data_IF_135985609272
#
_entry.id   IF_135985609272
#
_cell.length_a   1.000
_cell.length_b   1.000
_cell.length_c   1.000
_cell.angle_alpha   90.00
_cell.angle_beta   90.00
_cell.angle_gamma   90.00
#
_symmetry.space_group_name_H-M   'P 1'
#
loop_
_entity.id
_entity.type
_entity.pdbx_description
1 polymer ?
#
# COMPACT_ATOMS: atom_id res chain seq x y z
N UNK A 1 -9.85 7.87 22.59
CA UNK A 1 -9.73 8.90 21.23
C UNK A 1 -9.02 7.90 19.94
N UNK A 2 -9.52 7.74 18.78
CA UNK A 2 -8.37 7.09 18.33
C UNK A 2 -7.99 8.15 17.59
N UNK A 3 -6.47 8.09 17.67
CA UNK A 3 -5.27 8.55 17.01
C UNK A 3 -5.27 8.48 15.45
N UNK A 4 -5.55 9.60 14.69
CA UNK A 4 -5.38 9.40 13.24
C UNK A 4 -4.10 8.61 12.98
N UNK A 5 -2.90 8.58 13.49
CA UNK A 5 -1.81 7.26 13.21
C UNK A 5 -2.26 6.54 12.83
N UNK A 6 -2.77 6.16 14.37
CA UNK A 6 -3.34 4.31 14.31
C UNK A 6 -4.60 3.75 12.86
N UNK A 7 -5.46 4.85 12.60
CA UNK A 7 -6.03 4.59 11.52
C UNK A 7 -5.51 4.55 10.27
N UNK A 8 -4.28 5.40 9.98
CA UNK A 8 -3.44 5.49 9.27
C UNK A 8 -2.59 4.06 8.74
N UNK A 9 -2.09 4.03 9.81
CA UNK A 9 -1.04 2.20 10.28
C UNK A 9 -2.04 1.20 10.25
N UNK A 10 -3.62 1.13 9.97
CA UNK A 10 -3.96 0.19 10.06
C UNK A 10 -3.84 -0.39 8.62
N UNK A 11 -4.08 -2.09 8.40
CA UNK A 11 -3.39 -3.11 7.74
C UNK A 11 -4.58 -3.10 6.68
N UNK A 12 -5.35 -2.79 6.66
CA UNK A 12 -6.62 -3.18 5.80
C UNK A 12 -6.27 -1.92 4.32
N UNK A 13 -5.77 -1.13 4.62
CA UNK A 13 -5.28 -0.57 3.35
C UNK A 13 -3.53 -0.09 3.55
N UNK A 14 -2.64 -1.41 2.67
CA UNK A 14 -1.01 -1.28 2.90
C UNK A 14 -0.95 -0.60 2.27
N UNK A 15 -0.97 -0.05 1.29
CA UNK A 15 -0.76 1.17 0.18
C UNK A 15 -0.61 2.96 1.31
N UNK A 16 -1.52 2.98 2.05
CA UNK A 16 -1.95 4.24 2.37
C UNK A 16 -0.93 3.83 3.87
N UNK A 17 -1.00 2.96 4.80
CA UNK A 17 0.35 2.50 5.83
C UNK A 17 1.54 2.60 5.21
N UNK A 18 1.77 2.23 4.15
CA UNK A 18 3.37 2.40 3.38
C UNK A 18 3.44 3.59 3.18
N UNK A 19 3.02 4.78 2.69
CA UNK A 19 3.33 6.04 2.72
C UNK A 19 3.19 6.75 3.75
N UNK A 20 2.60 6.42 4.91
CA UNK A 20 2.57 7.08 6.02
C UNK A 20 3.76 6.97 6.67
N UNK A 21 3.90 5.44 6.66
CA UNK A 21 5.66 5.22 7.22
C UNK A 21 6.31 5.84 6.67
N UNK A 22 6.59 5.93 5.69
CA UNK A 22 7.74 6.43 4.69
C UNK A 22 8.00 8.02 4.37
N UNK A 23 6.55 8.63 4.74
CA UNK A 23 6.55 10.06 4.23
C UNK A 23 5.96 10.74 5.48
N UNK A 24 4.78 10.55 5.91
CA UNK A 24 4.33 11.13 7.27
C UNK A 24 5.56 10.76 8.41
N UNK A 25 6.18 9.59 9.15
CA UNK A 25 6.85 9.27 9.81
C UNK A 25 8.46 9.48 9.51
N UNK A 26 8.92 9.30 8.21
CA UNK A 26 10.09 9.73 8.02
C UNK A 26 10.55 8.20 8.21
N UNK A 27 10.17 6.74 8.06
CA UNK A 27 10.93 5.66 8.28
C UNK A 27 11.27 5.25 7.08
N UNK A 28 12.95 4.72 7.09
CA UNK A 28 13.79 4.18 5.75
C UNK A 28 13.25 3.53 5.20
N UNK A 29 13.49 3.14 3.33
CA UNK A 29 12.85 2.09 3.01
C UNK A 29 12.98 0.56 3.53
N UNK A 30 13.95 0.55 3.89
CA UNK A 30 14.84 -1.00 4.72
C UNK A 30 14.35 -1.20 6.17
N UNK A 31 13.46 -0.64 6.25
CA UNK A 31 12.77 -0.78 8.16
C UNK A 31 11.76 -1.72 8.15
N UNK A 32 11.08 -2.81 8.95
CA UNK A 32 10.76 -3.85 8.65
C UNK A 32 9.18 -3.77 7.95
N UNK A 33 8.63 -2.30 9.09
CA UNK A 33 7.20 -2.62 8.84
C UNK A 33 6.91 -1.62 7.20
N UNK A 34 8.53 -1.02 6.70
CA UNK A 34 7.58 -0.36 5.98
C UNK A 34 8.19 -1.57 4.74
N UNK A 35 8.91 -2.14 4.67
CA UNK A 35 9.04 -3.57 3.84
C UNK A 35 8.00 -4.60 3.55
N UNK A 36 6.94 -5.20 4.79
CA UNK A 36 5.92 -5.34 4.96
C UNK A 36 4.86 -4.95 4.61
N UNK A 37 4.50 -3.71 5.00
CA UNK A 37 3.36 -2.78 4.09
C UNK A 37 3.56 -3.11 2.15
N UNK A 38 4.71 -2.68 1.55
CA UNK A 38 5.39 -2.75 0.50
C UNK A 38 4.97 -4.47 0.12
N UNK A 39 4.94 -5.20 0.88
CA UNK A 39 4.85 -6.41 0.42
C UNK A 39 3.12 -6.82 0.46
N UNK A 40 2.23 -6.23 1.13
CA UNK A 40 1.13 -6.28 1.17
C UNK A 40 0.31 -5.69 -0.04
N UNK A 41 1.26 -4.28 -0.42
CA UNK A 41 0.26 -3.87 -1.65
C UNK A 41 0.14 -5.11 -2.64
N UNK A 42 1.08 -5.62 -2.97
CA UNK A 42 1.14 -6.50 -4.44
C UNK A 42 0.05 -7.63 -4.36
N UNK A 43 -0.65 -7.80 -2.87
CA UNK A 43 -1.68 -9.18 -2.96
C UNK A 43 -3.05 -8.23 -1.84
N UNK A 44 -2.98 -6.85 -2.19
CA UNK A 44 -4.16 -6.20 -2.24
C UNK A 44 -5.02 -6.34 -3.15
N UNK A 45 -6.44 -6.65 -2.63
CA UNK A 45 -7.44 -6.65 -3.75
C UNK A 45 -7.79 -5.55 -4.99
N UNK A 46 -7.06 -3.95 -4.65
CA UNK A 46 -7.60 -3.45 -5.28
C UNK A 46 -6.48 -2.80 -6.56
N UNK A 47 -5.21 -3.81 -5.85
CA UNK A 47 -4.23 -4.08 -6.75
C UNK A 47 -4.29 -5.10 -7.46
N UNK A 48 -5.04 -6.06 -7.05
CA UNK A 48 -5.27 -7.16 -8.11
C UNK A 48 -6.46 -6.95 -8.63
N UNK A 49 -7.48 -6.43 -8.87
CA UNK A 49 -8.42 -5.64 -9.56
C UNK A 49 -8.14 -4.99 -10.64
N UNK A 50 -6.91 -4.47 -10.19
CA UNK A 50 -6.38 -3.35 -11.52
C UNK A 50 -5.71 -4.19 -12.55
N UNK A 51 -4.63 -4.45 -11.89
CA UNK A 51 -3.71 -5.83 -12.53
C UNK A 51 -4.60 -6.58 -13.91
N UNK A 52 -5.78 -7.38 -12.92
CA UNK A 52 -6.43 -8.09 -13.49
C UNK A 52 -7.27 -7.70 -14.63
N UNK A 53 -7.52 -6.22 -14.95
CA UNK A 53 -8.08 -5.23 -15.60
C UNK A 53 -6.59 -4.90 -16.90
N UNK A 54 -5.68 -5.53 -16.29
CA UNK A 54 -4.84 -4.90 -17.44
C UNK A 54 -4.85 -5.96 -18.84
N UNK A 55 -4.76 -5.30 -19.85
CA UNK A 55 -4.81 -6.43 -21.00
C UNK A 55 -3.56 -6.85 -21.26
N UNK A 56 -3.52 -8.24 -21.80
CA UNK A 56 -1.89 -8.95 -22.19
C UNK A 56 -0.68 -8.03 -22.58
N UNK A 57 -1.51 -6.68 -23.29
CA UNK A 57 -0.18 -5.71 -23.92
C UNK A 57 0.47 -4.80 -23.20
N UNK A 58 -0.58 -5.19 -21.79
CA UNK A 58 0.00 -4.26 -21.17
C UNK A 58 -0.75 -3.28 -20.78
N UNK A 59 -1.56 -2.50 -21.58
CA UNK A 59 -2.15 -1.19 -21.23
C UNK A 59 -3.54 -1.28 -20.53
N UNK A 60 -4.39 -0.71 -20.07
CA UNK A 60 -5.36 -0.86 -19.47
C UNK A 60 -6.85 0.44 -20.92
N UNK A 61 -7.98 -0.35 -20.64
CA UNK A 61 -9.20 0.61 -21.32
C UNK A 61 -9.61 1.56 -20.96
N UNK A 62 -10.06 2.70 -21.20
CA UNK A 62 -10.31 3.94 -21.18
C UNK A 62 -12.03 3.86 -21.20
#
# INVERSE_FOLDING_TARGET
MNNILDWLLEPDNPSVRYFTLRHLLDRPEDDAEVQAARRAIMTSEPVQKILAAQNSEGYWSK
#
